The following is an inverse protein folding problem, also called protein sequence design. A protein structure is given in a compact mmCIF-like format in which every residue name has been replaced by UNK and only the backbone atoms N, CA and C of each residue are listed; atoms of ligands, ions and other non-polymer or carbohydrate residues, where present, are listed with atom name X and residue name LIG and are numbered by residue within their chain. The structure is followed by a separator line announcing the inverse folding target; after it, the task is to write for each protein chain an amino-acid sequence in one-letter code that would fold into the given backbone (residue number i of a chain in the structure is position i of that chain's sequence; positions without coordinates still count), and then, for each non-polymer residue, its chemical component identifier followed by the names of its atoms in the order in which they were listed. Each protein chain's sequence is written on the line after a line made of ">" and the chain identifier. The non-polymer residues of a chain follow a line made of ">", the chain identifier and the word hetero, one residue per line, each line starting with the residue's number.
data_IF_665175108487
#
_entry.id   IF_665175108487
#
_cell.length_a   1.000
_cell.length_b   1.000
_cell.length_c   1.000
_cell.angle_alpha   90.00
_cell.angle_beta   90.00
_cell.angle_gamma   90.00
#
_symmetry.space_group_name_H-M   'P 1'
#
loop_
_entity.id
_entity.type
_entity.pdbx_description
1 polymer ?
#
# COMPACT_ATOMS: atom_id res chain seq x y z
N UNK A 1 -15.56 -3.29 -4.42
CA UNK A 1 -15.74 -1.81 -5.22
C UNK A 1 -14.63 -1.73 -5.84
N UNK A 2 -14.36 -1.06 -6.91
CA UNK A 2 -13.00 -0.64 -7.77
C UNK A 2 -12.34 0.18 -7.32
N UNK A 3 -10.82 0.26 -7.45
CA UNK A 3 -9.93 1.44 -7.00
C UNK A 3 -10.40 1.93 -8.13
N UNK A 4 -10.34 3.37 -8.10
CA UNK A 4 -10.27 4.11 -9.05
C UNK A 4 -9.39 5.33 -8.89
N UNK A 5 -8.47 5.13 -10.14
CA UNK A 5 -7.26 6.04 -10.28
C UNK A 5 -7.28 7.34 -10.15
N UNK A 6 -8.67 8.19 -10.90
CA UNK A 6 -8.72 9.51 -11.02
C UNK A 6 -9.58 9.62 -9.15
N UNK A 7 -10.04 9.50 -8.48
CA UNK A 7 -10.31 9.45 -7.35
C UNK A 7 -9.28 9.46 -6.45
N UNK A 8 -8.38 8.40 -6.41
CA UNK A 8 -7.26 8.64 -5.59
C UNK A 8 -6.55 9.76 -6.02
N UNK A 9 -5.98 10.01 -7.24
CA UNK A 9 -5.37 11.17 -7.52
C UNK A 9 -6.03 12.76 -6.55
N UNK A 10 -7.70 12.95 -7.13
CA UNK A 10 -8.14 13.90 -6.57
C UNK A 10 -8.01 13.96 -5.11
N UNK A 11 -7.87 12.71 -4.34
CA UNK A 11 -7.75 12.73 -2.73
C UNK A 11 -6.20 13.04 -2.63
N UNK A 12 -5.40 12.57 -3.10
CA UNK A 12 -4.24 12.43 -3.34
C UNK A 12 -3.29 13.55 -3.99
N UNK A 13 -2.84 13.19 -4.99
CA UNK A 13 -1.81 13.81 -6.22
C UNK A 13 -1.60 12.67 -6.94
N UNK A 14 -0.97 12.86 -8.29
CA UNK A 14 -0.49 12.23 -9.25
C UNK A 14 1.16 11.84 -9.10
N UNK A 15 1.83 12.08 -7.90
CA UNK A 15 3.23 11.42 -7.48
C UNK A 15 2.97 10.86 -6.69
N UNK A 16 1.97 10.55 -5.55
CA UNK A 16 1.69 9.36 -4.64
C UNK A 16 0.78 8.40 -5.41
N UNK A 17 0.39 9.13 -6.82
CA UNK A 17 -0.25 7.60 -7.46
C UNK A 17 0.93 6.78 -8.31
N UNK A 18 1.91 7.37 -8.38
CA UNK A 18 3.55 6.84 -9.34
C UNK A 18 3.88 6.03 -7.97
N UNK A 19 4.09 6.63 -6.78
CA UNK A 19 4.68 5.85 -5.70
C UNK A 19 4.05 4.46 -5.46
N UNK A 20 2.62 4.32 -5.33
CA UNK A 20 1.20 3.51 -5.33
C UNK A 20 1.81 1.98 -6.64
N UNK A 21 2.07 2.41 -7.57
CA UNK A 21 2.72 1.44 -8.70
C UNK A 21 4.09 1.11 -8.61
N UNK A 22 5.24 1.94 -7.55
CA UNK A 22 6.42 1.57 -7.32
C UNK A 22 6.48 0.73 -6.08
N UNK A 23 5.61 0.76 -5.56
CA UNK A 23 5.19 -0.01 -4.37
C UNK A 23 4.55 -1.55 -4.51
N UNK A 24 4.04 -1.60 -5.59
CA UNK A 24 3.69 -3.31 -6.34
C UNK A 24 4.29 -3.66 -6.75
N UNK A 25 5.24 -3.15 -8.06
CA UNK A 25 7.05 -3.09 -8.36
C UNK A 25 7.60 -3.81 -7.41
N UNK A 26 7.85 -3.19 -6.28
CA UNK A 26 9.40 -3.29 -5.51
C UNK A 26 8.48 -4.59 -4.16
N UNK A 27 7.31 -4.34 -3.72
CA UNK A 27 7.11 -5.40 -2.68
C UNK A 27 6.12 -6.54 -3.14
N UNK A 28 5.69 -6.43 -4.34
CA UNK A 28 4.74 -7.14 -4.46
C UNK A 28 4.99 -8.44 -5.68
N UNK A 29 5.75 -9.64 -5.48
CA UNK A 29 6.25 -10.66 -5.99
C UNK A 29 5.37 -12.35 -5.73
N UNK A 30 6.31 -12.91 -6.56
CA UNK A 30 5.45 -14.64 -5.95
C UNK A 30 5.47 -15.13 -4.89
N UNK A 31 7.22 -14.69 -3.70
CA UNK A 31 7.44 -14.67 -2.57
C UNK A 31 6.61 -13.96 -1.86
N UNK A 32 6.73 -12.53 -2.12
CA UNK A 32 5.77 -11.59 -0.82
C UNK A 32 4.74 -11.71 -0.89
N UNK A 33 3.40 -11.75 -1.93
CA UNK A 33 2.25 -11.79 -2.41
C UNK A 33 1.49 -12.38 -1.12
N UNK A 34 1.94 -13.72 -1.07
CA UNK A 34 0.65 -13.85 -0.03
C UNK A 34 1.26 -13.42 1.81
N UNK A 35 2.39 -13.34 1.85
CA UNK A 35 2.70 -13.01 3.20
C UNK A 35 1.83 -11.36 2.78
N UNK A 36 2.04 -10.40 2.21
CA UNK A 36 1.47 -8.91 2.62
C UNK A 36 -0.10 -9.23 2.77
N UNK A 37 -0.33 -10.54 1.26
CA UNK A 37 -2.26 -10.60 1.60
C UNK A 37 -2.42 -10.97 2.72
N UNK A 38 -1.68 -11.99 3.13
CA UNK A 38 -2.14 -12.48 4.54
C UNK A 38 -1.91 -11.71 6.06
N UNK A 39 -1.47 -10.55 5.69
CA UNK A 39 -1.07 -9.81 6.84
C UNK A 39 -2.13 -8.74 7.41
N UNK A 40 -2.79 -8.09 5.62
CA UNK A 40 -4.01 -7.65 5.17
C UNK A 40 -4.94 -8.50 5.69
N UNK A 41 -5.43 -9.40 5.57
CA UNK A 41 -6.54 -10.10 5.08
C UNK A 41 -6.51 -10.77 7.11
N UNK A 42 -5.74 -10.85 7.77
CA UNK A 42 -5.90 -11.51 9.23
C UNK A 42 -6.55 -10.41 10.08
N UNK A 43 -7.69 -10.64 10.16
CA UNK A 43 -8.70 -9.63 11.07
C UNK A 43 -8.78 -9.84 12.35
N UNK A 44 -7.70 -10.94 12.78
CA UNK A 44 -7.53 -10.96 14.48
C UNK A 44 -6.49 -10.20 14.66
N UNK A 45 -5.58 -9.09 13.48
CA UNK A 45 -4.41 -7.81 13.97
C UNK A 45 -5.42 -6.62 13.36
N UNK A 46 -6.09 -5.73 14.66
CA UNK A 46 -6.83 -4.83 14.37
C UNK A 46 -5.89 -3.35 13.86
N UNK A 47 -4.19 -3.84 14.61
CA UNK A 47 -2.81 -2.64 13.71
C UNK A 47 -2.25 -3.82 13.88
N UNK A 48 -0.69 -3.36 12.85
CA UNK A 48 0.22 -3.95 12.88
C UNK A 48 0.99 -3.10 11.63
N UNK A 49 2.26 -3.59 11.82
CA UNK A 49 3.15 -3.35 10.46
C UNK A 49 4.16 -4.41 9.87
N UNK A 50 4.18 -4.15 8.80
CA UNK A 50 4.99 -5.53 7.73
C UNK A 50 5.57 -4.32 6.93
N UNK A 51 7.08 -4.37 7.42
CA UNK A 51 8.00 -4.04 6.77
C UNK A 51 8.93 -4.73 6.30
N UNK A 52 8.61 -4.06 4.43
CA UNK A 52 8.83 -4.91 3.72
C UNK A 52 10.28 -4.23 3.21
N UNK A 53 10.51 -4.14 1.43
CA UNK A 53 12.21 -4.12 1.54
C UNK A 53 12.52 -2.66 1.42
N UNK A 54 11.41 -1.83 0.46
CA UNK A 54 11.44 -0.28 0.49
C UNK A 54 10.62 0.48 1.11
N UNK A 55 9.51 -0.09 1.52
CA UNK A 55 8.04 0.16 1.65
C UNK A 55 7.97 -0.36 3.33
N UNK A 56 7.16 0.67 3.87
CA UNK A 56 6.58 0.08 5.57
C UNK A 56 4.88 -0.13 5.16
N UNK A 57 4.25 -1.30 5.47
CA UNK A 57 2.77 -1.75 5.38
C UNK A 57 2.16 -1.57 6.57
N UNK A 58 1.30 -0.51 7.20
CA UNK A 58 0.55 -0.31 8.81
C UNK A 58 -0.78 -0.48 8.34
N UNK A 59 -1.18 -1.83 8.87
CA UNK A 59 -2.62 -1.36 9.25
C UNK A 59 -2.93 -0.76 10.28
N UNK A 60 -3.84 0.64 9.68
CA UNK A 60 -4.37 1.28 10.65
C UNK A 60 -5.32 0.80 11.62
N UNK A 61 -6.35 0.48 11.04
CA UNK A 61 -7.38 -0.07 11.43
C UNK A 61 -7.83 -1.56 10.78
N UNK A 62 -9.09 -2.15 11.18
CA UNK A 62 -9.74 -2.86 10.19
C UNK A 62 -9.84 -2.58 8.67
N UNK A 63 -10.23 -1.42 8.67
CA UNK A 63 -10.80 -0.95 6.87
C UNK A 63 -9.69 -0.01 6.69
N UNK A 64 -8.56 0.22 6.74
CA UNK A 64 -7.28 1.41 6.50
C UNK A 64 -5.79 0.77 6.67
N UNK A 65 -5.52 0.34 5.03
CA UNK A 65 -4.04 0.29 5.33
C UNK A 65 -2.97 1.64 5.24
N UNK A 66 -1.97 1.97 4.82
CA UNK A 66 -1.27 2.89 4.93
C UNK A 66 -0.06 2.70 4.52
N UNK A 67 0.46 3.33 3.44
CA UNK A 67 1.89 2.60 2.65
C UNK A 67 2.50 3.54 2.87
N UNK A 68 3.75 3.67 3.59
CA UNK A 68 4.77 4.36 3.64
C UNK A 68 5.69 4.19 2.99
N UNK A 69 6.52 4.61 2.12
CA UNK A 69 8.06 5.33 1.59
C UNK A 69 9.06 5.47 2.94
N UNK A 70 10.12 4.10 3.30
CA UNK A 70 10.61 4.23 4.57
C UNK A 70 12.15 5.14 3.77
N UNK A 71 12.53 4.92 2.85
CA UNK A 71 13.98 5.05 2.32
C UNK A 71 13.48 7.14 1.97
N UNK A 72 12.65 7.25 1.47
CA UNK A 72 11.93 8.62 1.52
C UNK A 72 11.54 9.20 3.01
N UNK A 73 11.25 8.67 3.78
CA UNK A 73 11.04 8.86 5.43
C UNK A 73 12.45 9.67 6.21
N UNK A 74 13.50 8.80 5.56
CA UNK A 74 14.55 9.60 6.13
C UNK A 74 15.19 10.98 5.67
N UNK A 75 14.97 11.55 4.97
CA UNK A 75 15.29 12.90 4.01
C UNK A 75 14.27 13.56 3.93
N UNK A 76 13.14 13.95 4.22
CA UNK A 76 11.77 14.49 3.88
C UNK A 76 11.28 15.28 4.92
N UNK A 77 10.64 16.76 5.14
CA UNK A 77 10.32 17.63 5.58
C UNK A 77 8.67 17.92 5.38
N UNK A 78 8.57 17.06 5.04
CA UNK A 78 6.91 16.75 4.72
C UNK A 78 6.36 15.59 4.61
N UNK A 79 5.76 14.59 5.21
CA UNK A 79 5.44 13.32 5.40
C UNK A 79 4.44 12.94 4.38
N UNK A 80 3.26 14.23 3.87
CA UNK A 80 2.58 14.19 3.29
C UNK A 80 2.52 13.72 1.53
N UNK A 81 4.17 13.69 0.90
CA UNK A 81 4.45 12.90 -0.16
C UNK A 81 5.12 12.06 -0.08
N UNK A 82 4.72 11.11 0.97
CA UNK A 82 5.54 9.79 0.95
C UNK A 82 4.43 8.81 1.78
N UNK A 83 3.75 9.39 2.26
CA UNK A 83 2.67 7.65 2.30
C UNK A 83 1.19 8.18 2.33
N UNK A 84 0.60 7.00 1.94
CA UNK A 84 -0.58 7.18 1.71
C UNK A 84 -1.45 6.23 1.91
N UNK A 85 -2.89 6.58 2.00
CA UNK A 85 -3.95 5.50 2.82
C UNK A 85 -4.64 5.22 1.84
N UNK A 86 -5.02 3.57 1.98
CA UNK A 86 -6.10 3.12 1.30
C UNK A 86 -6.80 1.95 2.13
N UNK A 87 -8.42 1.62 1.29
CA UNK A 87 -8.93 1.12 1.75
C UNK A 87 -8.61 -0.38 1.66
N UNK A 88 -8.63 -1.30 2.77
CA UNK A 88 -8.32 -2.44 2.67
C UNK A 88 -8.56 -3.64 1.55
N UNK A 89 -9.75 -3.46 1.32
CA UNK A 89 -10.32 -4.14 0.00
C UNK A 89 -10.29 -3.03 -1.00
N UNK A 90 -9.89 -2.43 -1.48
CA UNK A 90 -9.02 -1.77 -2.43
C UNK A 90 -7.86 -1.86 -2.68
N UNK A 91 -6.93 -2.15 -1.50
CA UNK A 91 -5.66 -2.63 -1.71
C UNK A 91 -5.60 -4.60 -1.74
N UNK A 92 -6.53 -4.91 -1.19
CA UNK A 92 -6.37 -6.42 -1.74
C UNK A 92 -6.59 -6.76 -3.47
N UNK A 93 -7.88 -5.68 -3.92
CA UNK A 93 -8.16 -5.93 -5.43
C UNK A 93 -6.96 -5.57 -5.66
N UNK A 94 -6.43 -4.63 -5.65
CA UNK A 94 -4.79 -3.35 -6.17
C UNK A 94 -4.30 -4.89 -6.59
N UNK A 95 -3.62 -5.25 -4.85
CA UNK A 95 -2.56 -6.94 -5.19
C UNK A 95 -3.03 -8.08 -5.99
N UNK A 96 -4.75 -8.13 -5.92
CA UNK A 96 -5.39 -9.66 -7.22
C UNK A 96 -5.14 -9.00 -8.40
N UNK A 97 -5.07 -7.39 -8.77
CA UNK A 97 -5.31 -7.22 -10.26
C UNK A 97 -3.60 -7.11 -10.84
N UNK A 98 -2.59 -6.05 -9.59
CA UNK A 98 -1.47 -6.77 -10.11
C UNK A 98 -0.81 -7.64 -10.27
N UNK A 99 -1.43 -9.12 -9.21
CA UNK A 99 -1.24 -10.84 -9.57
C UNK A 99 -1.40 -11.06 -10.61
N UNK A 100 -2.06 -10.41 -11.36
CA UNK A 100 -3.06 -11.08 -12.48
C UNK A 100 -2.04 -10.99 -13.81
N UNK A 101 -1.59 -9.75 -13.39
CA UNK A 101 -0.88 -8.86 -14.65
C UNK A 101 0.87 -9.26 -14.98
N UNK A 102 1.32 -10.26 -13.98
CA UNK A 102 2.19 -10.55 -13.86
C UNK A 102 2.45 -11.97 -15.12
#
# INVERSE_FOLDING_TARGET
>A
MAFNKDRFIEKNNEFLYHMLEDFFRTEVNEETFLMIYNFIKFQNFRSGEYEGNQYLIKKVNTGEVMIIDIDAENFKNDFSQTRFCLGIDEFIQLMDDYKNSL
#
